data_IF_772606314950
#
_entry.id   IF_772606314950
#
_cell.length_a   1.000
_cell.length_b   1.000
_cell.length_c   1.000
_cell.angle_alpha   90.00
_cell.angle_beta   90.00
_cell.angle_gamma   90.00
#
_symmetry.space_group_name_H-M   'P 1'
#
loop_
_entity.id
_entity.type
_entity.pdbx_description
1 polymer ?
#
# COMPACT_ATOMS: atom_id res chain seq x y z
N UNK A 1 32.44 -30.64 41.59
CA UNK A 1 32.74 -32.19 41.63
C UNK A 1 33.34 -32.30 40.27
N UNK A 2 34.52 -32.12 39.66
CA UNK A 2 35.75 -33.11 39.22
C UNK A 2 34.87 -33.34 37.60
N UNK A 3 35.41 -32.77 36.93
CA UNK A 3 37.22 -32.89 36.26
C UNK A 3 37.33 -34.58 35.28
N UNK A 4 37.32 -34.45 34.10
CA UNK A 4 38.39 -35.32 33.39
C UNK A 4 38.52 -34.79 31.83
N UNK A 5 39.10 -34.33 31.70
CA UNK A 5 39.99 -34.73 29.80
C UNK A 5 40.32 -35.88 29.06
N UNK A 6 40.43 -36.02 29.03
CA UNK A 6 41.27 -36.83 27.45
C UNK A 6 41.87 -35.89 26.23
N UNK A 7 43.23 -35.90 26.31
CA UNK A 7 43.72 -35.28 25.01
C UNK A 7 44.12 -36.87 24.33
N UNK A 8 44.13 -36.91 22.71
CA UNK A 8 45.15 -37.91 22.35
C UNK A 8 45.38 -37.24 21.31
N UNK A 9 46.68 -36.94 21.13
CA UNK A 9 47.68 -36.52 19.75
C UNK A 9 48.37 -38.22 18.96
N UNK A 10 48.49 -38.46 18.25
CA UNK A 10 49.54 -38.94 17.37
C UNK A 10 49.15 -38.54 15.73
N UNK A 11 50.58 -38.16 15.24
CA UNK A 11 51.84 -38.50 14.95
C UNK A 11 51.67 -38.54 13.09
N UNK A 12 52.41 -37.94 12.78
CA UNK A 12 53.14 -37.91 11.29
C UNK A 12 53.33 -39.79 10.65
N UNK A 13 52.95 -39.15 9.37
CA UNK A 13 54.31 -40.35 8.39
C UNK A 13 54.16 -39.56 7.01
N UNK A 14 55.39 -38.90 6.50
CA UNK A 14 56.37 -38.67 5.27
C UNK A 14 56.37 -39.74 4.56
N UNK A 15 56.09 -40.19 3.40
CA UNK A 15 57.07 -41.27 2.37
C UNK A 15 57.43 -40.42 1.25
N UNK A 16 58.41 -40.62 0.84
CA UNK A 16 59.15 -39.52 -0.10
C UNK A 16 59.12 -40.09 -1.59
N UNK A 17 59.58 -39.10 -2.32
CA UNK A 17 60.18 -39.42 -3.84
C UNK A 17 59.99 -40.87 -4.75
N UNK A 18 59.56 -40.53 -5.85
CA UNK A 18 60.04 -41.35 -7.29
C UNK A 18 59.78 -40.36 -8.14
N UNK A 19 61.55 -40.30 -8.62
CA UNK A 19 61.47 -39.26 -10.72
C UNK A 19 61.11 -40.65 -11.43
N UNK A 20 60.49 -40.00 -12.63
CA UNK A 20 60.37 -40.49 -14.03
C UNK A 20 60.86 -39.44 -14.65
N UNK A 21 61.37 -39.89 -15.47
CA UNK A 21 62.03 -39.18 -16.65
C UNK A 21 61.50 -38.79 -18.15
N UNK A 22 61.38 -37.55 -18.68
CA UNK A 22 61.09 -37.16 -19.52
C UNK A 22 60.74 -38.03 -20.92
N UNK A 23 59.85 -37.73 -21.26
CA UNK A 23 59.89 -37.69 -23.18
C UNK A 23 58.77 -36.43 -23.70
N UNK A 24 59.16 -35.76 -24.24
CA UNK A 24 59.18 -34.71 -25.21
C UNK A 24 57.84 -35.03 -26.39
N UNK A 25 57.10 -34.81 -26.48
CA UNK A 25 56.08 -34.87 -27.68
C UNK A 25 55.43 -33.51 -27.90
N UNK A 26 56.21 -32.99 -28.33
CA UNK A 26 55.44 -31.22 -29.11
C UNK A 26 54.35 -31.84 -29.56
N UNK A 27 52.61 -31.50 -29.12
CA UNK A 27 51.73 -31.67 -29.67
C UNK A 27 51.26 -29.73 -29.48
N UNK A 28 51.35 -29.65 -31.19
CA UNK A 28 51.02 -28.09 -31.03
C UNK A 28 49.72 -27.96 -30.91
N UNK A 29 48.69 -27.33 -30.09
CA UNK A 29 47.55 -26.85 -29.38
C UNK A 29 47.53 -25.61 -30.11
N UNK A 30 46.33 -25.51 -31.32
CA UNK A 30 45.74 -24.45 -31.62
C UNK A 30 44.96 -24.21 -30.68
N UNK A 31 45.72 -22.35 -29.78
CA UNK A 31 44.20 -21.65 -29.42
C UNK A 31 43.31 -21.45 -29.55
N UNK A 32 42.13 -22.64 -29.96
CA UNK A 32 40.48 -21.90 -29.77
C UNK A 32 40.50 -20.81 -29.13
N UNK A 33 40.53 -19.24 -29.07
CA UNK A 33 40.25 -18.25 -28.15
C UNK A 33 38.41 -18.59 -27.88
N UNK A 34 37.89 -19.15 -26.61
CA UNK A 34 37.66 -19.44 -26.16
C UNK A 34 37.06 -18.31 -25.60
N UNK A 35 35.78 -17.75 -26.69
CA UNK A 35 35.18 -16.10 -26.01
C UNK A 35 34.46 -16.52 -24.77
N UNK A 36 35.36 -15.55 -23.89
CA UNK A 36 34.77 -15.39 -22.57
C UNK A 36 33.06 -14.57 -22.38
N UNK A 37 32.25 -15.58 -22.34
CA UNK A 37 30.58 -15.07 -22.00
C UNK A 37 30.94 -14.10 -21.35
N UNK A 38 30.66 -13.07 -21.27
CA UNK A 38 30.55 -11.97 -20.35
C UNK A 38 29.31 -12.28 -19.34
N UNK A 39 30.13 -13.15 -18.01
CA UNK A 39 29.49 -13.28 -16.80
C UNK A 39 29.00 -12.26 -16.35
N UNK A 40 27.60 -11.37 -16.70
CA UNK A 40 27.53 -10.26 -16.14
C UNK A 40 27.40 -10.18 -14.66
N UNK A 41 27.63 -9.41 -14.08
CA UNK A 41 28.11 -9.75 -12.74
C UNK A 41 26.35 -9.57 -12.16
N UNK A 42 26.21 -10.14 -11.00
CA UNK A 42 25.02 -10.80 -10.26
C UNK A 42 24.34 -9.09 -9.78
N UNK A 43 22.97 -8.93 -10.56
CA UNK A 43 22.37 -8.18 -10.61
C UNK A 43 21.77 -7.49 -9.22
N UNK A 44 22.24 -6.25 -9.14
CA UNK A 44 22.46 -5.75 -7.31
C UNK A 44 21.01 -6.34 -6.62
N UNK A 45 20.72 -6.78 -6.21
CA UNK A 45 19.35 -7.25 -4.69
C UNK A 45 19.22 -5.74 -4.12
N UNK A 46 17.80 -5.88 -4.78
CA UNK A 46 17.16 -4.68 -3.94
C UNK A 46 15.90 -5.24 -2.72
N UNK A 47 16.61 -4.51 -1.97
CA UNK A 47 15.81 -4.56 -0.52
C UNK A 47 14.10 -4.04 -0.65
N UNK A 48 13.09 -5.04 -0.79
CA UNK A 48 11.63 -4.34 -0.81
C UNK A 48 11.06 -4.69 0.37
N UNK A 49 10.73 -3.70 1.41
CA UNK A 49 9.95 -3.60 2.60
C UNK A 49 8.73 -3.55 2.35
N UNK A 50 7.61 -4.42 3.15
CA UNK A 50 6.35 -4.78 2.36
C UNK A 50 5.63 -4.29 3.60
N UNK A 51 4.25 -3.60 4.21
CA UNK A 51 3.40 -3.45 5.02
C UNK A 51 2.62 -4.47 4.42
N UNK A 52 2.28 -5.36 5.90
CA UNK A 52 1.05 -6.57 5.51
C UNK A 52 0.66 -6.61 6.95
N UNK A 53 -0.11 -6.42 7.49
CA UNK A 53 -0.62 -6.61 9.03
C UNK A 53 -0.61 -8.01 9.18
N UNK A 54 -0.67 -9.04 8.51
CA UNK A 54 -0.57 -10.94 8.63
C UNK A 54 0.68 -10.65 8.89
N UNK A 55 1.88 -9.99 8.15
CA UNK A 55 3.49 -10.32 7.44
C UNK A 55 3.02 -11.53 7.13
N UNK A 56 4.16 -12.05 6.76
CA UNK A 56 4.42 -13.23 5.94
C UNK A 56 3.60 -13.97 5.32
N UNK A 57 2.36 -14.36 6.41
CA UNK A 57 0.99 -15.25 5.88
C UNK A 57 -0.21 -14.39 5.02
N UNK A 58 0.34 -13.14 5.29
CA UNK A 58 -1.01 -11.75 4.50
C UNK A 58 -0.75 -11.90 3.23
N UNK A 59 -1.95 -11.74 2.79
CA UNK A 59 -2.24 -11.57 1.17
C UNK A 59 -1.39 -10.63 0.57
N UNK A 60 -1.08 -9.72 0.99
CA UNK A 60 -0.32 -7.95 0.61
C UNK A 60 1.22 -9.12 0.27
N UNK A 61 1.91 -9.77 1.09
CA UNK A 61 3.44 -10.05 1.27
C UNK A 61 3.12 -11.25 -0.40
N UNK A 62 1.68 -12.50 0.03
CA UNK A 62 1.58 -12.97 -1.14
C UNK A 62 1.73 -12.51 -2.21
N UNK A 63 0.68 -11.66 -2.48
CA UNK A 63 0.90 -11.27 -3.94
C UNK A 63 2.05 -10.71 -4.42
N UNK A 64 3.18 -10.33 -3.76
CA UNK A 64 4.60 -9.95 -4.34
C UNK A 64 5.71 -11.00 -4.03
N UNK A 65 4.94 -11.93 -3.90
CA UNK A 65 5.95 -13.02 -4.48
C UNK A 65 5.96 -13.29 -6.04
N UNK A 66 4.42 -13.46 -6.36
CA UNK A 66 4.16 -13.48 -7.72
C UNK A 66 5.27 -12.16 -8.29
N UNK A 67 5.18 -10.89 -8.31
CA UNK A 67 5.40 -9.66 -8.53
C UNK A 67 7.34 -9.74 -8.43
N UNK A 68 7.60 -10.17 -7.28
CA UNK A 68 8.89 -10.46 -7.23
C UNK A 68 9.49 -11.57 -8.60
N UNK A 69 8.68 -12.55 -8.65
CA UNK A 69 9.11 -13.26 -9.86
C UNK A 69 8.90 -12.61 -10.98
N UNK A 70 8.06 -11.73 -11.54
CA UNK A 70 7.91 -10.92 -12.33
C UNK A 70 9.06 -9.60 -12.68
N UNK A 71 9.31 -8.90 -11.65
CA UNK A 71 10.64 -8.37 -11.50
C UNK A 71 11.99 -8.77 -11.86
N UNK A 72 12.12 -10.01 -11.78
CA UNK A 72 13.41 -10.37 -12.51
C UNK A 72 13.35 -10.65 -13.72
N UNK A 73 12.13 -10.74 -14.56
CA UNK A 73 12.13 -10.23 -15.99
C UNK A 73 12.31 -8.52 -16.69
N UNK A 74 12.32 -7.81 -15.53
CA UNK A 74 12.44 -6.81 -15.75
C UNK A 74 13.81 -6.13 -15.57
N UNK A 75 14.96 -7.18 -14.64
CA UNK A 75 16.21 -6.93 -14.80
C UNK A 75 16.56 -6.62 -12.98
N UNK A 76 15.05 -6.36 -12.24
CA UNK A 76 15.39 -6.61 -10.60
C UNK A 76 15.19 -7.18 -9.76
N UNK A 77 16.30 -7.74 -9.06
CA UNK A 77 16.55 -8.84 -8.34
C UNK A 77 15.89 -9.16 -6.67
N UNK A 78 14.59 -8.97 -6.35
CA UNK A 78 13.89 -8.42 -5.05
C UNK A 78 14.19 -9.37 -4.18
N UNK A 79 14.83 -8.83 -2.80
CA UNK A 79 14.53 -9.20 -1.57
C UNK A 79 13.25 -8.88 -0.66
N UNK A 80 12.51 -9.72 -0.80
CA UNK A 80 11.45 -9.08 -0.01
C UNK A 80 11.47 -9.17 1.65
N UNK A 81 10.98 -8.23 2.32
CA UNK A 81 10.93 -7.87 3.83
C UNK A 81 9.92 -7.47 4.55
N UNK A 82 8.66 -8.91 5.25
CA UNK A 82 7.49 -8.29 5.55
C UNK A 82 7.69 -7.42 6.90
N UNK A 83 6.60 -6.52 7.30
CA UNK A 83 6.54 -5.24 8.10
C UNK A 83 5.18 -5.70 8.81
N UNK A 84 4.63 -6.43 10.07
CA UNK A 84 3.57 -6.03 10.47
C UNK A 84 2.78 -4.18 11.29
N UNK A 85 3.69 -3.22 11.07
CA UNK A 85 3.82 -2.33 11.54
C UNK A 85 4.28 -1.11 10.54
N UNK A 86 3.72 -0.34 9.28
CA UNK A 86 3.61 0.69 8.17
C UNK A 86 4.84 1.59 8.71
N UNK A 87 4.49 1.93 10.32
CA UNK A 87 5.16 3.21 10.50
C UNK A 87 7.19 2.55 10.59
N UNK A 88 7.52 1.52 11.02
CA UNK A 88 8.97 0.69 11.01
C UNK A 88 9.31 0.46 9.38
N UNK A 89 8.13 0.30 8.44
CA UNK A 89 8.55 0.73 7.15
C UNK A 89 8.78 1.76 6.71
N UNK A 90 8.30 2.58 6.93
CA UNK A 90 8.84 4.26 6.37
C UNK A 90 9.98 4.55 7.28
N UNK A 91 9.92 4.10 8.43
CA UNK A 91 11.77 4.33 9.31
C UNK A 91 12.49 3.64 8.72
N UNK A 92 12.64 2.53 7.76
CA UNK A 92 13.64 1.21 7.15
C UNK A 92 14.35 2.33 6.07
N UNK A 93 12.78 2.54 5.53
CA UNK A 93 13.35 3.04 4.21
C UNK A 93 13.64 4.36 4.15
N UNK A 94 13.43 5.28 5.09
CA UNK A 94 14.53 6.76 4.79
C UNK A 94 15.47 6.85 5.47
N UNK A 95 15.75 5.50 6.18
CA UNK A 95 17.41 5.33 7.18
C UNK A 95 17.84 4.39 5.85
N UNK A 96 17.71 4.18 4.20
CA UNK A 96 18.15 3.51 3.52
C UNK A 96 18.69 1.76 3.23
N UNK A 97 17.92 1.18 4.56
CA UNK A 97 17.76 -0.41 4.82
C UNK A 97 16.69 -0.69 3.93
N UNK A 98 15.73 -0.30 3.16
CA UNK A 98 15.42 -0.52 2.50
C UNK A 98 15.49 0.27 0.64
N UNK A 99 15.61 -0.16 -0.45
CA UNK A 99 15.44 -0.04 -1.31
C UNK A 99 14.04 0.38 -2.73
N UNK A 100 13.05 -0.21 -2.06
CA UNK A 100 11.81 -0.29 -2.68
C UNK A 100 10.76 -0.51 -0.67
N UNK A 101 9.83 0.28 -0.71
CA UNK A 101 8.39 0.03 0.17
C UNK A 101 7.23 -0.08 -0.51
N UNK A 102 6.56 -0.88 0.34
CA UNK A 102 4.74 -0.81 -0.29
C UNK A 102 4.54 -0.62 1.04
N UNK A 103 3.40 0.50 0.89
CA UNK A 103 2.53 0.77 2.06
C UNK A 103 1.00 1.63 1.21
N UNK A 104 0.13 1.91 2.70
CA UNK A 104 -1.29 2.82 2.30
C UNK A 104 -0.48 3.71 1.53
N UNK A 105 -1.55 4.44 0.68
CA UNK A 105 -1.69 5.82 -0.07
C UNK A 105 -1.33 6.87 0.62
N UNK A 106 -1.85 6.91 1.93
CA UNK A 106 -2.00 8.17 2.28
C UNK A 106 -0.57 8.56 3.12
N UNK A 107 0.41 7.54 3.51
CA UNK A 107 1.83 7.15 4.04
C UNK A 107 2.89 7.96 2.80
N UNK A 108 2.38 7.94 1.56
CA UNK A 108 3.47 7.61 0.15
C UNK A 108 3.68 9.65 0.14
N UNK A 109 2.96 10.27 1.22
CA UNK A 109 2.60 12.11 0.82
C UNK A 109 4.12 12.54 0.74
N UNK A 110 4.61 12.81 1.47
CA UNK A 110 5.98 12.93 1.69
C UNK A 110 6.94 12.60 0.65
N UNK A 111 6.88 11.31 -0.66
CA UNK A 111 7.50 10.88 -1.50
C UNK A 111 6.61 11.09 -3.07
N UNK A 112 5.36 11.09 -3.01
CA UNK A 112 4.44 11.96 -4.09
C UNK A 112 3.23 12.08 -3.83
N UNK A 113 3.27 13.51 -3.69
CA UNK A 113 2.18 14.18 -3.20
C UNK A 113 0.48 13.85 -4.21
N UNK A 114 1.26 13.55 -5.27
CA UNK A 114 0.05 13.51 -6.31
C UNK A 114 -0.71 12.61 -6.19
N UNK A 115 0.26 11.08 -6.65
CA UNK A 115 -1.01 9.79 -6.12
C UNK A 115 -0.89 9.59 -4.46
N UNK A 116 -0.65 9.79 -3.44
CA UNK A 116 -1.23 10.21 -2.04
C UNK A 116 -2.43 10.43 -1.86
N UNK A 117 -2.89 11.36 -2.92
CA UNK A 117 -4.13 12.43 -3.00
C UNK A 117 -5.08 11.70 -3.79
N UNK A 118 -4.88 10.35 -4.28
CA UNK A 118 -6.30 8.98 -4.55
C UNK A 118 -6.80 8.79 -3.58
N UNK A 119 -6.72 8.96 -2.21
CA UNK A 119 -7.42 8.38 -1.12
C UNK A 119 -8.18 9.45 -0.60
N UNK A 120 -8.52 10.81 -1.21
CA UNK A 120 -8.96 11.96 -1.20
C UNK A 120 -10.56 11.97 -1.13
N UNK A 121 -11.17 12.23 -0.10
CA UNK A 121 -12.07 12.26 0.61
C UNK A 121 -12.99 12.01 -0.44
N UNK A 122 -14.10 11.43 -0.33
CA UNK A 122 -14.99 11.52 -1.43
C UNK A 122 -14.54 11.59 -3.15
N UNK A 123 -13.27 11.46 -3.32
CA UNK A 123 -12.23 11.33 -4.58
C UNK A 123 -12.99 10.75 -5.50
N UNK A 124 -13.44 9.82 -5.21
CA UNK A 124 -13.92 8.51 -5.95
C UNK A 124 -15.16 7.76 -5.55
N UNK A 125 -15.98 7.87 -6.41
CA UNK A 125 -17.42 7.25 -5.71
C UNK A 125 -17.38 5.86 -5.79
N UNK A 126 -16.98 4.97 -6.93
CA UNK A 126 -16.59 3.46 -7.04
C UNK A 126 -15.33 3.20 -7.70
N UNK A 127 -15.29 1.99 -7.65
CA UNK A 127 -14.28 0.95 -8.40
C UNK A 127 -13.91 1.08 -9.68
N UNK A 128 -15.16 1.65 -10.51
CA UNK A 128 -15.03 1.80 -11.91
C UNK A 128 -14.20 3.30 -11.93
N UNK A 129 -14.51 4.27 -11.30
CA UNK A 129 -13.71 5.52 -11.51
C UNK A 129 -12.28 4.91 -10.83
N UNK A 130 -11.76 4.26 -9.75
CA UNK A 130 -10.74 4.20 -9.42
C UNK A 130 -9.83 3.46 -10.67
N UNK A 131 -10.64 2.14 -10.97
CA UNK A 131 -10.14 1.49 -12.43
C UNK A 131 -9.50 2.29 -13.69
N UNK A 132 -10.77 3.77 -13.93
CA UNK A 132 -10.23 4.25 -14.99
C UNK A 132 -8.69 5.63 -14.47
N UNK A 133 -9.13 6.02 -13.04
CA UNK A 133 -8.06 6.47 -13.10
C UNK A 133 -6.36 6.01 -12.60
N UNK A 134 -6.64 4.58 -12.33
CA UNK A 134 -5.00 3.82 -12.23
C UNK A 134 -4.77 3.30 -14.01
N UNK A 135 -5.92 3.19 -14.72
CA UNK A 135 -5.22 3.18 -16.22
C UNK A 135 -4.73 3.84 -16.95
N UNK A 136 -5.07 5.46 -16.56
CA UNK A 136 -4.48 6.49 -16.36
C UNK A 136 -3.27 6.59 -16.17
N UNK A 137 -3.07 6.18 -15.15
CA UNK A 137 -1.82 6.54 -14.11
C UNK A 137 -1.08 5.42 -14.47
N UNK A 138 -1.22 4.00 -15.03
CA UNK A 138 -0.26 3.19 -16.21
C UNK A 138 0.34 2.84 -17.43
N UNK A 139 -0.02 4.62 -17.61
CA UNK A 139 0.53 4.57 -19.24
C UNK A 139 1.92 5.84 -19.14
N UNK A 140 2.37 5.68 -20.24
CA UNK A 140 3.49 6.20 -20.50
C UNK A 140 3.58 7.95 -19.71
N UNK A 141 2.47 8.20 -20.74
CA UNK A 141 1.96 9.83 -20.28
C UNK A 141 2.19 10.18 -18.87
N UNK A 142 1.95 9.39 -17.65
CA UNK A 142 1.82 9.61 -16.46
C UNK A 142 2.97 9.84 -16.17
N UNK A 143 4.42 9.50 -16.38
CA UNK A 143 5.38 9.05 -15.86
C UNK A 143 5.65 10.43 -14.74
N UNK A 144 5.68 11.66 -15.55
CA UNK A 144 6.33 12.75 -15.08
C UNK A 144 5.65 13.09 -13.45
N UNK A 145 4.09 12.24 -13.69
CA UNK A 145 3.78 12.42 -11.92
C UNK A 145 3.87 11.48 -10.75
N UNK A 146 4.13 10.51 -11.60
CA UNK A 146 5.23 9.23 -10.90
C UNK A 146 6.15 9.29 -10.27
N UNK A 147 7.01 10.74 -10.60
CA UNK A 147 8.71 11.04 -10.08
C UNK A 147 8.43 12.00 -9.42
N UNK A 148 9.13 11.76 -8.04
CA UNK A 148 9.10 13.48 -7.07
C UNK A 148 10.38 13.30 -6.61
N UNK A 149 11.54 14.03 -6.96
CA UNK A 149 12.83 13.86 -6.51
C UNK A 149 13.75 12.40 -6.50
N UNK A 150 14.08 11.45 -6.24
CA UNK A 150 14.94 10.59 -5.86
C UNK A 150 13.63 9.27 -6.17
N UNK A 151 12.42 9.39 -5.95
CA UNK A 151 11.22 8.21 -5.23
C UNK A 151 10.60 8.27 -7.17
N UNK A 152 10.46 7.21 -7.14
CA UNK A 152 9.18 7.30 -7.86
C UNK A 152 8.06 6.10 -7.81
N UNK A 153 7.02 6.35 -7.94
CA UNK A 153 5.90 5.43 -8.06
C UNK A 153 5.47 4.17 -8.48
N UNK A 154 5.96 3.48 -8.60
CA UNK A 154 6.11 1.44 -9.21
C UNK A 154 5.01 0.85 -9.15
N UNK A 155 4.05 1.09 -8.12
CA UNK A 155 2.57 0.66 -8.38
C UNK A 155 1.84 1.28 -7.80
N UNK A 156 0.84 0.78 -8.21
CA UNK A 156 -0.53 1.26 -7.05
C UNK A 156 -1.79 0.23 -7.16
N UNK A 157 -2.25 -0.14 -6.27
CA UNK A 157 -2.99 -1.83 -6.08
C UNK A 157 -3.87 -0.75 -5.15
N UNK A 158 -5.56 -0.79 -5.98
CA UNK A 158 -6.97 -1.25 -4.93
C UNK A 158 -6.31 -1.67 -3.37
N UNK A 159 -7.22 -0.91 -2.46
CA UNK A 159 -7.40 -1.81 -0.98
C UNK A 159 -8.60 -1.98 -0.73
N UNK A 160 -9.81 -1.04 -1.26
CA UNK A 160 -10.87 -1.15 -1.49
C UNK A 160 -11.46 0.57 -0.28
N UNK A 161 -12.93 0.03 -0.84
CA UNK A 161 -13.53 1.49 -0.38
C UNK A 161 -13.80 0.96 1.50
N UNK A 162 -13.18 2.81 1.71
CA UNK A 162 -13.15 2.70 3.24
C UNK A 162 -14.44 3.14 3.78
N UNK A 163 -15.17 2.30 4.51
CA UNK A 163 -16.98 2.52 5.16
C UNK A 163 -16.12 3.42 6.71
N UNK A 164 -17.39 3.59 7.10
CA UNK A 164 -17.51 4.06 8.59
C UNK A 164 -18.44 3.10 9.30
N UNK A 165 -17.33 2.64 10.38
CA UNK A 165 -17.97 1.61 11.46
C UNK A 165 -18.59 2.18 12.73
N UNK A 166 -19.70 1.94 13.39
CA UNK A 166 -19.95 2.30 14.17
C UNK A 166 -20.36 1.28 15.51
N UNK A 167 -20.25 1.76 16.93
CA UNK A 167 -20.81 0.97 17.58
C UNK A 167 -21.89 1.21 17.98
N UNK A 168 -22.67 2.02 17.67
CA UNK A 168 -24.49 1.75 17.58
C UNK A 168 -24.95 2.67 16.36
N UNK A 169 -26.00 1.78 15.87
CA UNK A 169 -26.65 2.41 14.84
C UNK A 169 -27.03 3.76 15.00
N UNK A 170 -27.36 4.03 15.85
CA UNK A 170 -28.19 5.54 16.44
C UNK A 170 -27.14 6.57 15.77
N UNK A 171 -25.93 6.53 15.37
CA UNK A 171 -24.70 7.54 14.96
C UNK A 171 -24.81 7.15 13.36
N UNK A 172 -25.75 8.24 13.22
CA UNK A 172 -26.35 7.69 11.51
C UNK A 172 -26.30 9.42 10.58
N UNK A 173 -25.76 10.19 11.23
CA UNK A 173 -25.37 11.55 10.87
C UNK A 173 -24.33 12.18 11.12
N UNK A 174 -23.98 13.12 10.49
CA UNK A 174 -22.72 14.10 11.36
C UNK A 174 -23.09 14.71 12.44
N UNK A 175 -24.42 15.33 12.80
CA UNK A 175 -24.92 15.97 13.65
C UNK A 175 -24.99 14.97 15.20
N UNK A 176 -25.46 13.72 14.34
CA UNK A 176 -25.15 12.29 16.14
C UNK A 176 -23.76 11.97 15.94
N UNK A 177 -22.51 12.14 15.34
CA UNK A 177 -21.24 12.26 15.19
C UNK A 177 -20.67 13.18 16.29
N UNK A 178 -21.40 14.26 16.33
CA UNK A 178 -20.62 15.16 17.25
C UNK A 178 -20.37 15.25 18.75
N UNK A 179 -19.60 15.23 19.06
CA UNK A 179 -19.16 14.28 21.10
C UNK A 179 -18.60 12.99 20.55
N UNK A 180 -18.67 12.08 19.83
CA UNK A 180 -17.88 10.87 19.34
C UNK A 180 -16.83 10.57 19.51
N UNK A 181 -16.36 9.81 20.00
CA UNK A 181 -14.93 9.26 19.76
C UNK A 181 -14.60 8.93 19.06
N UNK A 182 -13.64 9.32 18.13
CA UNK A 182 -13.19 8.64 16.73
C UNK A 182 -11.83 8.00 16.36
N UNK A 183 -11.54 7.65 15.91
CA UNK A 183 -10.05 6.84 15.87
C UNK A 183 -9.91 7.40 14.71
N UNK A 184 -8.52 8.49 15.10
CA UNK A 184 -7.90 8.92 13.85
C UNK A 184 -6.66 8.90 13.59
N UNK A 185 -6.14 8.53 12.22
CA UNK A 185 -4.60 8.62 12.22
C UNK A 185 -4.06 9.49 12.16
N UNK A 186 -2.89 9.90 12.57
CA UNK A 186 -2.66 10.31 13.04
C UNK A 186 -1.76 11.64 12.59
N UNK A 187 -1.10 10.76 11.23
CA UNK A 187 -0.70 11.14 10.25
C UNK A 187 -1.40 12.03 8.75
N UNK A 188 -2.59 11.41 9.40
CA UNK A 188 -3.87 11.68 7.87
C UNK A 188 -4.41 12.60 7.97
N UNK A 189 -4.17 13.86 7.72
CA UNK A 189 -4.68 15.46 7.77
C UNK A 189 -6.03 15.08 7.50
N UNK A 190 -6.67 14.59 6.71
CA UNK A 190 -7.31 14.50 6.28
C UNK A 190 -8.98 13.98 7.17
N UNK A 191 -8.46 12.77 7.99
CA UNK A 191 -9.14 12.01 9.26
C UNK A 191 -9.33 13.12 10.28
N UNK A 192 -8.09 13.89 10.31
CA UNK A 192 -8.37 14.75 11.64
C UNK A 192 -9.13 15.92 11.35
N UNK A 193 -9.39 16.39 10.04
CA UNK A 193 -9.99 17.81 9.78
C UNK A 193 -11.67 17.09 9.32
N UNK A 194 -11.88 15.85 9.18
CA UNK A 194 -13.42 14.95 8.97
C UNK A 194 -13.54 14.94 10.79
N UNK A 195 -12.60 14.99 12.11
CA UNK A 195 -13.25 14.93 12.97
C UNK A 195 -13.52 15.99 14.27
N UNK A 196 -12.61 17.18 13.41
CA UNK A 196 -12.85 18.33 13.48
C UNK A 196 -14.46 19.17 13.20
N UNK A 197 -14.21 18.72 11.85
CA UNK A 197 -15.60 19.68 11.29
C UNK A 197 -17.10 18.74 11.44
N UNK A 198 -16.86 17.59 12.38
CA UNK A 198 -18.12 16.72 13.05
C UNK A 198 -18.33 16.99 14.41
N UNK A 199 -17.33 17.95 14.91
CA UNK A 199 -17.43 18.27 16.71
C UNK A 199 -17.36 17.14 17.20
N UNK A 200 -16.12 15.70 16.56
CA UNK A 200 -16.02 14.73 17.51
C UNK A 200 -14.79 14.75 18.06
N UNK A 201 -14.70 13.99 19.22
CA UNK A 201 -13.79 13.92 19.85
C UNK A 201 -12.74 12.96 19.14
N UNK A 202 -11.29 13.67 18.88
CA UNK A 202 -9.97 12.95 18.16
C UNK A 202 -9.88 11.50 19.05
N UNK A 203 -9.90 10.82 18.90
CA UNK A 203 -8.49 9.40 19.85
C UNK A 203 -7.70 9.49 18.94
N UNK A 204 -6.58 9.44 18.97
CA UNK A 204 -4.83 9.11 18.41
C UNK A 204 -4.71 7.64 17.95
N UNK A 205 -4.59 7.41 16.79
CA UNK A 205 -4.52 6.01 16.56
C UNK A 205 -3.55 5.94 15.34
N UNK A 206 -2.87 4.63 15.32
CA UNK A 206 -2.38 3.83 13.89
C UNK A 206 -3.30 3.11 13.71
N UNK A 207 -2.35 2.34 12.55
CA UNK A 207 -3.54 0.90 11.80
C UNK A 207 -3.06 -0.08 12.56
N UNK A 208 -2.19 -0.46 13.92
CA UNK A 208 -2.15 -1.15 14.91
C UNK A 208 -2.70 -0.83 15.83
N UNK A 209 -3.23 0.07 15.91
CA UNK A 209 -3.78 0.43 17.45
C UNK A 209 -5.70 0.80 17.02
N UNK A 210 -5.80 1.19 15.96
CA UNK A 210 -7.39 1.48 15.86
C UNK A 210 -8.73 0.86 15.72
N UNK A 211 -8.42 -0.78 15.67
CA UNK A 211 -9.38 -1.20 15.87
C UNK A 211 -9.22 -2.39 17.00
N UNK A 212 -8.26 -2.48 17.68
CA UNK A 212 -8.15 -2.51 19.15
C UNK A 212 -9.02 -1.51 19.85
N UNK A 213 -8.59 -0.36 19.49
CA UNK A 213 -9.69 0.67 20.48
C UNK A 213 -11.50 0.29 19.92
N UNK A 214 -11.57 0.53 18.86
CA UNK A 214 -12.82 0.27 18.52
C UNK A 214 -13.48 -1.13 19.22
N UNK A 215 -13.14 -2.40 19.36
CA UNK A 215 -12.87 -3.43 20.00
C UNK A 215 -13.28 -3.26 21.54
N UNK A 216 -12.22 -2.67 21.83
CA UNK A 216 -12.30 -2.32 23.29
C UNK A 216 -13.45 -1.59 24.09
N UNK A 217 -14.33 -0.23 23.24
CA UNK A 217 -14.52 0.32 23.03
C UNK A 217 -14.42 1.92 23.48
N UNK A 218 -13.27 1.97 23.44
CA UNK A 218 -12.36 3.26 23.04
C UNK A 218 -12.87 4.38 22.37
N UNK A 219 -12.97 4.04 21.22
CA UNK A 219 -14.25 4.99 20.35
C UNK A 219 -14.88 4.40 19.88
N UNK A 220 -16.15 5.39 19.54
CA UNK A 220 -17.10 4.96 19.11
C UNK A 220 -17.22 5.07 17.47
N UNK A 221 -16.68 5.21 16.89
CA UNK A 221 -16.40 5.35 15.11
C UNK A 221 -15.54 4.83 15.24
N UNK A 222 -15.34 4.02 13.68
CA UNK A 222 -13.84 3.70 13.14
C UNK A 222 -13.92 3.65 11.65
N UNK A 223 -12.86 4.10 10.61
CA UNK A 223 -13.29 3.54 9.61
C UNK A 223 -12.34 2.72 8.74
N UNK A 224 -12.75 2.21 8.08
CA UNK A 224 -11.71 0.63 7.42
C UNK A 224 -12.21 0.48 6.51
N UNK A 225 -11.48 -0.35 5.41
CA UNK A 225 -11.98 -1.07 4.26
C UNK A 225 -12.38 -2.36 4.45
N UNK A 226 -13.44 -2.96 4.00
CA UNK A 226 -13.53 -4.34 4.46
C UNK A 226 -12.65 -5.36 4.35
N UNK A 227 -11.39 -4.99 3.81
CA UNK A 227 -10.65 -6.18 3.96
C UNK A 227 -9.70 -6.08 5.37
N UNK A 228 -10.21 -5.28 5.95
CA UNK A 228 -9.58 -5.16 7.63
C UNK A 228 -10.54 -5.69 8.22
N UNK A 229 -11.84 -6.12 7.98
CA UNK A 229 -13.07 -6.73 8.99
C UNK A 229 -12.41 -8.06 10.07
N UNK A 230 -12.03 -8.80 8.70
CA UNK A 230 -11.60 -10.23 9.53
C UNK A 230 -10.07 -10.31 10.41
N UNK A 231 -8.93 -9.26 9.54
CA UNK A 231 -7.59 -9.46 10.12
C UNK A 231 -8.09 -8.92 11.64
N UNK A 232 -8.33 -7.38 11.88
CA UNK A 232 -8.29 -7.26 12.69
C UNK A 232 -9.42 -7.13 13.89
N UNK A 233 -10.52 -8.33 13.44
CA UNK A 233 -11.34 -8.48 14.55
C UNK A 233 -12.25 -7.89 14.72
N UNK A 234 -12.89 -7.01 13.75
CA UNK A 234 -13.81 -5.44 13.86
C UNK A 234 -15.08 -5.87 14.48
N UNK A 235 -15.80 -7.22 13.85
CA UNK A 235 -16.81 -7.80 14.52
C UNK A 235 -16.78 -7.41 15.86
N UNK A 236 -15.64 -7.67 16.69
CA UNK A 236 -16.29 -7.23 18.16
C UNK A 236 -16.65 -6.09 18.48
N UNK A 237 -15.69 -5.13 17.93
CA UNK A 237 -16.31 -3.84 18.10
C UNK A 237 -18.03 -3.10 18.03
N UNK A 238 -18.18 -3.52 16.73
CA UNK A 238 -19.60 -3.76 16.14
C UNK A 238 -20.65 -4.72 17.28
N UNK A 239 -20.29 -5.62 17.97
CA UNK A 239 -21.19 -6.50 18.40
C UNK A 239 -22.67 -6.55 17.97
N UNK A 240 -23.74 -6.43 19.07
CA UNK A 240 -25.01 -6.42 18.53
C UNK A 240 -25.80 -5.06 18.12
N UNK A 241 -25.52 -3.62 18.55
CA UNK A 241 -25.62 -2.83 18.03
C UNK A 241 -24.96 -1.64 16.78
N UNK A 242 -23.94 -2.10 16.83
CA UNK A 242 -22.98 -1.49 15.47
C UNK A 242 -23.81 -1.99 14.33
N UNK A 243 -22.95 -1.00 13.26
CA UNK A 243 -23.18 -1.26 12.32
C UNK A 243 -22.12 -0.77 11.39
N UNK A 244 -22.42 -0.84 9.84
CA UNK A 244 -21.13 0.01 9.18
C UNK A 244 -22.14 0.35 7.82
N UNK A 245 -21.77 1.65 7.78
CA UNK A 245 -22.66 2.23 6.42
C UNK A 245 -21.88 2.22 5.23
N UNK A 246 -22.81 1.71 4.44
CA UNK A 246 -22.65 1.82 2.75
C UNK A 246 -22.05 2.57 2.31
N UNK A 247 -21.64 3.47 2.48
CA UNK A 247 -21.33 4.73 2.04
C UNK A 247 -19.70 4.61 1.84
N UNK A 248 -19.24 4.85 0.77
CA UNK A 248 -17.72 5.15 0.90
C UNK A 248 -17.31 6.58 1.02
N UNK A 249 -16.14 6.75 2.21
CA UNK A 249 -15.63 7.63 2.72
C UNK A 249 -14.34 8.28 1.55
N UNK A 250 -13.77 6.99 1.06
CA UNK A 250 -12.19 7.63 -0.31
C UNK A 250 -12.02 5.87 -0.25
N UNK A 251 -11.17 6.00 -1.43
CA UNK A 251 -10.77 4.42 -2.05
C UNK A 251 -9.55 4.51 -1.77
N UNK A 252 -9.36 3.23 -0.58
CA UNK A 252 -8.34 2.64 -0.12
C UNK A 252 -6.96 2.69 -0.89
N UNK A 253 -5.71 2.78 -1.16
CA UNK A 253 -4.97 2.24 -2.41
C UNK A 253 -3.19 1.52 -1.29
N UNK A 254 -2.67 0.76 -1.74
CA UNK A 254 -1.64 0.33 -1.96
C UNK A 254 -0.86 0.82 -2.86
N UNK A 255 0.68 1.39 -2.16
CA UNK A 255 1.70 1.76 -3.57
C UNK A 255 3.19 1.85 -3.32
N UNK A 256 3.81 1.34 -4.05
CA UNK A 256 5.04 0.68 -4.00
C UNK A 256 5.99 2.37 -4.83
N UNK A 257 6.75 2.66 -3.47
CA UNK A 257 7.91 3.35 -3.55
C UNK A 257 8.99 2.73 -3.92
N UNK A 258 9.46 3.10 -5.06
CA UNK A 258 11.23 2.62 -4.91
C UNK A 258 11.78 4.37 -5.37
N UNK A 259 13.43 4.54 -4.72
CA UNK A 259 14.51 4.49 -5.63
C UNK A 259 14.91 4.25 -6.38
N UNK A 260 14.31 5.54 -7.79
CA UNK A 260 14.50 5.15 -9.00
C UNK A 260 15.50 4.62 -9.29
N UNK A 261 17.08 5.31 -8.96
CA UNK A 261 18.26 5.19 -9.30
C UNK A 261 18.72 3.45 -8.56
N UNK A 262 18.31 3.16 -8.12
CA UNK A 262 18.31 1.64 -7.39
C UNK A 262 18.02 0.44 -8.74
N UNK A 263 17.06 0.61 -9.52
CA UNK A 263 16.34 0.09 -10.25
C UNK A 263 16.62 0.51 -11.74
N UNK A 264 16.40 -0.54 -12.73
CA UNK A 264 16.41 -0.60 -13.91
C UNK A 264 15.85 0.07 -14.46
N UNK A 265 16.44 0.59 -15.71
CA UNK A 265 15.66 2.05 -16.27
C UNK A 265 14.46 1.47 -16.62
N UNK A 266 13.30 2.14 -16.67
CA UNK A 266 12.13 1.96 -17.34
C UNK A 266 11.15 0.76 -16.32
N UNK A 267 12.01 0.32 -15.07
CA UNK A 267 11.08 -0.39 -14.28
C UNK A 267 9.95 -0.15 -13.72
N UNK A 268 10.26 0.79 -13.33
CA UNK A 268 8.58 2.21 -12.74
C UNK A 268 7.58 1.96 -13.65
N UNK A 269 7.78 2.16 -15.18
CA UNK A 269 6.71 2.14 -16.17
C UNK A 269 5.94 0.60 -16.19
N UNK A 270 7.08 -0.29 -16.19
CA UNK A 270 6.31 -1.87 -16.68
C UNK A 270 6.07 -2.28 -15.48
N UNK A 271 6.32 -1.64 -14.47
CA UNK A 271 5.57 -2.05 -12.94
C UNK A 271 4.25 -1.74 -13.12
N UNK A 272 4.30 -0.65 -13.39
CA UNK A 272 2.38 0.36 -13.31
C UNK A 272 1.74 -0.72 -14.07
N UNK A 273 2.25 -0.87 -15.34
CA UNK A 273 1.63 -1.28 -16.60
C UNK A 273 0.98 -2.67 -15.93
N UNK A 274 2.12 -4.08 -15.26
CA UNK A 274 2.00 -5.13 -14.92
C UNK A 274 0.81 -5.30 -13.66
N UNK A 275 1.31 -4.26 -12.57
CA UNK A 275 0.05 -4.04 -11.48
C UNK A 275 -1.29 -3.54 -11.60
N UNK A 276 -1.54 -2.65 -12.69
CA UNK A 276 -2.82 -2.21 -13.31
C UNK A 276 -3.48 -3.44 -14.09
N UNK A 277 -3.07 -4.27 -14.64
CA UNK A 277 -3.30 -5.97 -15.44
C UNK A 277 -3.94 -6.92 -14.10
N UNK A 278 -3.54 -6.63 -12.74
CA UNK A 278 -3.83 -7.08 -11.75
C UNK A 278 -5.07 -6.69 -11.13
N UNK A 279 -5.57 -5.47 -11.15
CA UNK A 279 -6.40 -5.14 -11.08
C UNK A 279 -8.15 -5.23 -10.84
N UNK A 280 -7.83 -6.36 -11.36
CA UNK A 280 -9.66 -7.15 -11.44
C UNK A 280 -9.37 -8.09 -10.48
N UNK A 281 -8.42 -8.93 -10.38
CA UNK A 281 -7.99 -10.06 -9.24
C UNK A 281 -7.73 -9.16 -7.84
N UNK A 282 -7.39 -7.92 -7.59
CA UNK A 282 -7.53 -7.46 -6.48
C UNK A 282 -8.98 -6.93 -5.82
N UNK A 283 -9.85 -6.65 -6.86
CA UNK A 283 -11.17 -5.93 -6.86
C UNK A 283 -11.94 -7.77 -6.79
N UNK A 284 -11.89 -8.74 -7.31
CA UNK A 284 -12.31 -9.73 -6.22
C UNK A 284 -12.26 -10.21 -4.79
N UNK A 285 -10.58 -10.35 -4.38
CA UNK A 285 -10.21 -10.57 -3.63
C UNK A 285 -11.02 -9.14 -2.34
N UNK A 286 -11.32 -7.74 -3.00
CA UNK A 286 -11.87 -6.55 -1.92
C UNK A 286 -13.07 -7.01 -2.15
N UNK A 287 -14.03 -7.62 -2.89
CA UNK A 287 -15.72 -8.09 -2.95
C UNK A 287 -15.66 -9.44 -1.53
N UNK A 288 -15.18 -9.92 -1.87
CA UNK A 288 -14.81 -11.25 -1.17
C UNK A 288 -14.60 -10.83 0.68
N UNK A 289 -13.71 -10.08 0.94
CA UNK A 289 -13.87 -9.39 2.13
C UNK A 289 -15.10 -8.71 2.32
N UNK A 290 -16.03 -8.03 1.19
CA UNK A 290 -17.32 -6.77 1.63
C UNK A 290 -18.34 -8.34 1.79
N UNK A 291 -18.23 -9.75 1.48
CA UNK A 291 -19.40 -10.27 1.03
C UNK A 291 -18.81 -11.11 2.48
N UNK A 292 -17.69 -11.23 2.78
CA UNK A 292 -17.42 -11.85 4.48
C UNK A 292 -18.36 -11.07 5.68
N UNK A 293 -18.59 -10.09 5.09
CA UNK A 293 -18.94 -9.28 6.24
C UNK A 293 -20.98 -9.10 6.07
N UNK A 294 -21.36 -9.82 7.43
CA UNK A 294 -22.45 -10.47 7.47
C UNK A 294 -23.76 -9.13 7.42
N UNK A 295 -24.58 -9.12 6.35
CA UNK A 295 -25.54 -8.51 6.18
C UNK A 295 -26.21 -7.37 6.85
N UNK A 296 -26.46 -8.22 7.91
CA UNK A 296 -27.29 -7.64 8.99
C UNK A 296 -26.72 -6.20 9.74
N UNK A 297 -25.32 -6.23 9.49
CA UNK A 297 -23.92 -4.99 10.11
C UNK A 297 -24.11 -3.68 8.70
N UNK A 298 -24.36 -4.31 7.54
CA UNK A 298 -24.58 -3.02 6.65
C UNK A 298 -25.83 -2.52 7.25
N UNK A 299 -25.81 -1.02 6.78
CA UNK A 299 -26.90 0.16 6.84
C UNK A 299 -26.54 1.17 5.99
N UNK A 300 -27.58 0.91 5.09
CA UNK A 300 -27.80 2.40 3.88
C UNK A 300 -28.41 3.71 4.76
N UNK A 301 -27.64 4.67 4.41
CA UNK A 301 -27.78 5.67 4.67
C UNK A 301 -29.36 6.50 4.03
N UNK A 302 -30.27 7.32 4.77
CA UNK A 302 -30.94 8.16 3.89
C UNK A 302 -30.71 9.08 3.40
N UNK A 303 -31.48 8.91 2.00
CA UNK A 303 -30.69 10.02 0.90
C UNK A 303 -30.11 11.38 0.94
N UNK A 304 -31.10 11.87 2.20
CA UNK A 304 -30.43 13.44 2.26
C UNK A 304 -29.05 13.40 3.59
N UNK A 305 -29.17 12.33 4.23
CA UNK A 305 -27.81 11.73 5.03
C UNK A 305 -26.93 11.66 4.30
N UNK A 306 -27.01 10.75 2.68
CA UNK A 306 -25.86 10.65 2.06
C UNK A 306 -25.20 12.02 1.84
N UNK A 307 -26.07 12.93 0.93
CA UNK A 307 -26.15 14.35 0.50
C UNK A 307 -24.71 14.58 2.02
N UNK A 308 -25.82 15.10 2.95
CA UNK A 308 -24.70 15.49 3.78
C UNK A 308 -23.49 15.67 3.88
N UNK A 309 -22.96 14.32 4.31
CA UNK A 309 -21.74 13.14 4.40
C UNK A 309 -21.31 13.65 2.92
N UNK A 310 -21.94 13.57 1.75
CA UNK A 310 -20.90 13.80 0.66
C UNK A 310 -20.66 15.39 0.67
N UNK A 311 -21.09 15.93 0.81
CA UNK A 311 -21.05 17.78 0.63
C UNK A 311 -20.02 18.01 1.78
N UNK A 312 -20.13 17.48 2.99
CA UNK A 312 -18.82 17.56 3.92
C UNK A 312 -17.42 17.42 3.87
N UNK A 313 -17.43 16.04 3.06
CA UNK A 313 -16.14 15.55 2.27
C UNK A 313 -16.07 16.79 1.05
N UNK A 314 -16.60 17.00 0.31
CA UNK A 314 -15.96 18.14 -0.83
C UNK A 314 -15.94 19.05 0.38
N UNK A 315 -16.16 19.59 0.76
CA UNK A 315 -15.74 20.94 1.93
C UNK A 315 -14.47 20.60 2.16
N UNK A 316 -13.83 19.69 2.85
CA UNK A 316 -12.85 19.34 3.56
C UNK A 316 -12.27 19.27 2.23
N UNK A 317 -12.56 18.95 1.13
CA UNK A 317 -11.53 17.96 0.42
C UNK A 317 -10.98 19.42 -0.37
N UNK A 318 -11.63 20.51 -0.72
CA UNK A 318 -11.83 21.71 -1.53
C UNK A 318 -10.97 22.45 -0.67
N UNK A 319 -10.91 22.60 0.91
CA UNK A 319 -9.45 22.94 2.29
C UNK A 319 -8.92 22.47 1.61
N UNK A 320 -8.42 20.78 1.63
CA UNK A 320 -7.11 20.77 1.75
C UNK A 320 -6.41 20.44 0.82
N UNK A 321 -6.75 21.15 -0.49
CA UNK A 321 -6.68 21.26 -1.82
C UNK A 321 -5.89 22.95 -2.23
N UNK A 322 -6.51 23.63 -1.01
CA UNK A 322 -6.34 25.03 -0.86
C UNK A 322 -4.94 25.33 0.50
N UNK A 323 -5.11 24.24 1.05
CA UNK A 323 -4.22 24.36 1.84
C UNK A 323 -2.88 23.55 1.30
N UNK A 324 -3.06 22.59 0.14
CA UNK A 324 -1.66 21.92 -0.50
C UNK A 324 -1.76 20.71 0.18
N UNK A 325 -2.83 20.15 0.86
CA UNK A 325 -2.58 18.75 1.51
C UNK A 325 -2.92 17.99 0.36
N UNK A 326 -3.69 17.95 -0.63
CA UNK A 326 -4.06 17.13 -1.79
C UNK A 326 -3.57 18.14 -2.88
N UNK A 327 -3.38 17.48 -3.75
CA UNK A 327 -2.37 17.41 -5.47
C UNK A 327 -3.63 18.07 -5.99
N UNK A 328 -3.61 19.70 -6.60
CA UNK A 328 -4.69 19.99 -7.52
C UNK A 328 -5.07 19.16 -8.63
N UNK A 329 -4.07 19.07 -9.12
CA UNK A 329 -4.50 17.88 -10.58
C UNK A 329 -5.09 16.78 -10.44
N UNK A 330 -4.48 16.18 -9.13
CA UNK A 330 -4.82 14.96 -8.68
C UNK A 330 -6.63 15.01 -8.65
N UNK A 331 -6.95 16.12 -7.58
CA UNK A 331 -8.11 16.83 -7.49
C UNK A 331 -8.93 16.63 -8.80
N UNK A 332 -8.59 17.73 -9.67
CA UNK A 332 -9.21 17.88 -11.13
C UNK A 332 -9.19 16.27 -12.16
N UNK A 333 -8.11 15.43 -11.57
CA UNK A 333 -8.59 14.55 -12.65
C UNK A 333 -10.12 13.83 -12.13
N UNK A 334 -9.70 13.34 -10.62
CA UNK A 334 -10.87 12.98 -10.47
C UNK A 334 -12.55 13.48 -10.23
N UNK A 335 -12.31 14.84 -9.77
CA UNK A 335 -13.16 15.17 -10.53
C UNK A 335 -14.16 15.46 -12.10
N UNK A 336 -13.44 14.93 -12.66
CA UNK A 336 -13.73 14.72 -14.15
C UNK A 336 -14.51 13.37 -14.67
N UNK A 337 -13.82 12.67 -13.59
CA UNK A 337 -14.09 11.07 -13.43
C UNK A 337 -15.41 11.26 -13.23
N UNK A 338 -15.74 11.74 -12.03
CA UNK A 338 -17.10 11.60 -10.87
C UNK A 338 -18.32 12.39 -12.12
N UNK A 339 -17.49 13.78 -12.66
CA UNK A 339 -18.26 14.38 -13.52
C UNK A 339 -18.85 13.68 -15.01
N UNK A 340 -18.20 13.01 -15.45
CA UNK A 340 -18.40 12.00 -16.63
C UNK A 340 -19.22 11.22 -15.94
N UNK A 341 -19.54 9.91 -15.03
CA UNK A 341 -20.48 9.50 -14.16
C UNK A 341 -21.61 9.78 -14.09
N UNK A 342 -21.61 10.90 -13.38
CA UNK A 342 -22.97 12.06 -13.15
C UNK A 342 -22.70 13.20 -13.60
N UNK A 343 -22.96 13.94 -15.12
CA UNK A 343 -22.63 15.02 -15.27
C UNK A 343 -23.93 15.82 -14.86
N UNK A 344 -24.92 15.48 -13.91
CA UNK A 344 -25.75 16.32 -13.29
C UNK A 344 -25.78 16.27 -12.27
N UNK A 345 -24.76 16.19 -11.31
CA UNK A 345 -24.16 16.33 -10.00
C UNK A 345 -23.92 17.76 -9.78
N UNK A 346 -24.57 18.52 -9.19
CA UNK A 346 -23.69 19.96 -9.04
C UNK A 346 -22.73 20.48 -8.97
N UNK A 347 -22.11 19.33 -8.03
CA UNK A 347 -20.45 19.92 -8.21
C UNK A 347 -19.65 20.14 -9.58
N UNK A 348 -20.44 19.35 -10.52
CA UNK A 348 -20.15 19.50 -11.97
C UNK A 348 -20.32 20.90 -12.74
N UNK A 349 -21.56 21.56 -12.02
CA UNK A 349 -21.89 22.86 -12.25
C UNK A 349 -20.76 24.43 -11.81
N UNK A 350 -20.78 23.79 -10.31
CA UNK A 350 -19.94 24.58 -9.66
C UNK A 350 -18.51 24.69 -10.32
N UNK A 351 -17.72 23.66 -10.67
CA UNK A 351 -16.72 23.49 -11.11
C UNK A 351 -15.25 24.30 -10.19
N UNK A 352 -15.70 24.27 -8.84
CA UNK A 352 -14.72 24.48 -7.94
C UNK A 352 -13.15 23.55 -7.72
N UNK A 353 -13.27 22.90 -8.06
CA UNK A 353 -12.28 21.48 -8.26
C UNK A 353 -11.75 21.16 -9.45
N UNK A 354 -12.57 21.94 -10.58
CA UNK A 354 -12.12 21.10 -11.91
C UNK A 354 -10.87 22.48 -13.21
#
# INVERSE_FOLDING_TARGET
>A
MRLCFFLTALFFSVSSFADVSTSTNTVSISTNSVSTENISAPAQEQVFCIFDPVGTRGPIYSAMLDYQTQALNWGANLQLKAYTNEAVVIADFQAGHCDAMGVTGTRVRPYNGFTASIEALGGLDDYQQMQQLLNMLSKPKAQRYMQQGDYEVAAIMPGGAVFIFVRDKSINSVETAAGKRIATLDYDQASVNVVEHVGATRVPSTVATFAPRFNNGDVDIAYAPAVAYQPFEMYKGLGSKGGIYRFPMAQMNFQMIIRHERFPEGFGQKSREFTYQQFDLALEHIRLAEAEIPTNYWIDLPQDKEVEYKEMMRQIRIGLTEANVYDPMMMKLMFKLRCRSNPAHYECAERKEG
#
